data_IF_183355266543
#
_entry.id   IF_183355266543
#
_cell.length_a   1.000
_cell.length_b   1.000
_cell.length_c   1.000
_cell.angle_alpha   90.00
_cell.angle_beta   90.00
_cell.angle_gamma   90.00
#
_symmetry.space_group_name_H-M   'P 1'
#
loop_
_entity.id
_entity.type
_entity.pdbx_description
1 polymer ?
#
# COMPACT_ATOMS: atom_id res chain seq x y z
N UNK A 1 7.24 5.51 16.93
CA UNK A 1 6.93 4.32 17.59
C UNK A 1 5.88 3.45 17.17
N UNK A 2 6.37 3.04 15.57
CA UNK A 2 5.13 2.03 14.79
C UNK A 2 4.83 1.02 15.04
N UNK A 3 5.74 0.23 15.41
CA UNK A 3 5.60 -1.46 15.87
C UNK A 3 4.52 -1.49 17.08
N UNK A 4 4.56 -0.86 18.19
CA UNK A 4 3.77 -0.85 19.15
C UNK A 4 1.99 -0.43 19.33
N UNK A 5 2.27 0.19 18.20
CA UNK A 5 1.05 0.92 17.73
C UNK A 5 0.05 -0.51 17.68
N UNK A 6 0.96 -1.30 16.24
CA UNK A 6 0.17 -1.89 15.47
C UNK A 6 -0.25 -3.43 16.53
N UNK A 7 0.90 -3.44 17.47
CA UNK A 7 0.75 -4.51 18.77
C UNK A 7 -0.28 -4.24 19.54
N UNK A 8 -0.47 -2.89 20.19
CA UNK A 8 -1.90 -2.60 20.74
C UNK A 8 -2.98 -2.73 20.26
N UNK A 9 -3.11 -2.51 18.83
CA UNK A 9 -4.36 -2.38 17.79
C UNK A 9 -4.53 -3.68 17.78
N UNK A 10 -4.07 -4.72 17.45
CA UNK A 10 -3.95 -6.53 17.39
C UNK A 10 -4.67 -6.85 18.77
N UNK A 11 -4.36 -6.46 19.86
CA UNK A 11 -4.46 -6.82 20.80
C UNK A 11 -5.95 -6.42 21.50
N UNK A 12 -6.24 -4.88 20.95
CA UNK A 12 -7.84 -4.74 20.87
C UNK A 12 -9.01 -5.19 20.08
N UNK A 13 -8.00 -5.25 19.01
CA UNK A 13 -8.89 -6.25 17.72
C UNK A 13 -9.20 -7.38 17.48
N UNK A 14 -8.26 -8.17 18.14
CA UNK A 14 -8.36 -9.51 18.05
C UNK A 14 -7.41 -10.20 16.71
N UNK A 15 -7.22 -9.46 15.91
CA UNK A 15 -6.42 -9.60 14.55
C UNK A 15 -5.32 -8.30 14.20
N UNK A 16 -4.44 -9.15 13.05
CA UNK A 16 -3.52 -8.23 13.07
C UNK A 16 -3.72 -7.21 12.23
N UNK A 17 -3.44 -5.97 12.70
CA UNK A 17 -3.98 -4.21 12.27
C UNK A 17 -3.73 -4.36 10.79
N UNK A 18 -2.33 -4.78 10.27
CA UNK A 18 -2.06 -4.81 8.95
C UNK A 18 -1.74 -6.68 8.16
N UNK A 19 -2.42 -7.12 8.34
CA UNK A 19 -2.17 -8.83 7.60
C UNK A 19 -1.40 -8.90 6.55
N UNK A 20 -0.80 -8.43 5.85
CA UNK A 20 0.11 -8.31 5.04
C UNK A 20 1.08 -9.20 4.91
N UNK A 21 1.35 -10.06 4.05
CA UNK A 21 1.75 -11.57 3.48
C UNK A 21 3.19 -11.02 2.85
N UNK A 22 3.19 -10.07 2.24
CA UNK A 22 4.13 -9.48 0.91
C UNK A 22 4.45 -7.81 1.65
N UNK A 23 5.78 -7.65 1.42
CA UNK A 23 5.78 -5.93 1.18
C UNK A 23 5.12 -5.34 0.45
N UNK A 24 4.27 -5.70 -0.59
CA UNK A 24 3.55 -4.32 -0.85
C UNK A 24 2.09 -4.55 -0.36
N UNK A 25 1.84 -5.87 0.57
CA UNK A 25 0.59 -5.90 0.74
C UNK A 25 0.20 -5.03 2.05
N UNK A 26 1.62 -4.84 3.03
CA UNK A 26 1.77 -4.14 3.85
C UNK A 26 1.89 -2.49 3.61
N UNK A 27 2.19 -2.10 2.63
CA UNK A 27 2.16 -0.62 2.05
C UNK A 27 0.62 -0.26 1.77
N UNK A 28 0.15 -1.38 0.79
CA UNK A 28 -1.12 -1.24 0.68
C UNK A 28 -2.15 -1.03 1.88
N UNK A 29 -2.21 -1.77 2.95
CA UNK A 29 -3.28 -2.15 3.70
C UNK A 29 -3.00 -0.03 4.70
N UNK A 30 -1.43 0.00 4.76
CA UNK A 30 -1.20 1.08 5.38
C UNK A 30 -2.06 2.05 5.06
N UNK A 31 -1.63 1.97 3.42
CA UNK A 31 -1.65 3.63 2.32
C UNK A 31 -3.56 3.52 2.36
N UNK A 32 -4.43 2.37 2.41
CA UNK A 32 -5.40 2.59 2.60
C UNK A 32 -6.57 3.09 3.56
N UNK A 33 -5.42 2.73 5.03
CA UNK A 33 -6.12 3.24 6.20
C UNK A 33 -5.79 4.76 6.62
N UNK A 34 -4.47 4.35 6.41
CA UNK A 34 -3.73 5.59 6.75
C UNK A 34 -3.44 6.89 5.54
N UNK A 35 -4.14 6.69 4.70
CA UNK A 35 -3.61 7.39 3.36
C UNK A 35 -2.17 7.05 2.73
N UNK A 36 -1.60 7.82 1.76
CA UNK A 36 -0.58 8.07 1.10
C UNK A 36 0.55 8.49 2.12
N UNK A 37 1.58 7.38 1.74
CA UNK A 37 2.75 8.70 2.88
C UNK A 37 3.04 10.02 1.78
N UNK A 38 3.60 11.18 2.92
CA UNK A 38 3.79 12.42 2.18
C UNK A 38 4.66 12.39 0.82
N UNK A 39 4.60 13.21 -0.14
CA UNK A 39 5.12 13.35 -1.29
C UNK A 39 7.02 13.30 -1.30
N UNK A 40 7.45 14.05 0.14
CA UNK A 40 8.99 14.13 0.07
C UNK A 40 9.25 12.92 0.78
N UNK A 41 8.49 11.92 1.28
CA UNK A 41 9.04 10.62 1.41
C UNK A 41 9.15 9.52 0.59
N UNK A 42 8.24 9.73 -0.15
CA UNK A 42 7.77 8.82 -1.58
C UNK A 42 9.17 9.55 -2.64
N UNK A 43 9.97 10.83 -2.22
CA UNK A 43 10.71 11.31 -3.64
C UNK A 43 12.14 10.92 -2.97
N UNK A 44 12.22 10.29 -1.80
CA UNK A 44 13.72 10.20 -0.80
C UNK A 44 13.83 8.55 -1.18
N UNK A 45 12.36 8.26 -0.60
CA UNK A 45 12.16 6.72 -0.49
C UNK A 45 13.32 5.52 -1.21
N UNK A 46 14.21 4.75 -1.52
CA UNK A 46 14.68 3.42 -1.91
C UNK A 46 14.04 2.75 -3.00
N UNK A 47 13.04 2.55 -1.93
CA UNK A 47 12.31 1.11 -2.24
C UNK A 47 10.49 1.91 -3.29
N UNK A 48 10.27 3.30 -3.01
CA UNK A 48 9.62 3.75 -3.43
C UNK A 48 8.79 3.18 -4.78
N UNK A 49 9.60 3.52 -5.71
CA UNK A 49 9.46 2.91 -7.17
C UNK A 49 9.12 1.71 -7.02
N UNK A 50 9.32 0.80 -6.09
CA UNK A 50 8.72 -0.87 -6.74
C UNK A 50 6.76 -0.61 -6.07
N UNK A 51 6.60 0.25 -5.52
CA UNK A 51 5.52 -0.12 -5.04
C UNK A 51 4.38 1.21 -5.80
N UNK A 52 5.00 2.77 -5.88
CA UNK A 52 4.16 3.49 -5.74
C UNK A 52 4.60 4.01 -7.94
N UNK A 53 3.97 5.02 -8.36
CA UNK A 53 4.35 5.51 -9.66
C UNK A 53 3.87 6.73 -9.69
N UNK A 54 4.64 7.47 -10.57
CA UNK A 54 3.66 9.18 -10.74
C UNK A 54 3.32 9.16 -11.80
N UNK A 55 1.89 9.62 -11.62
CA UNK A 55 0.94 9.74 -12.73
C UNK A 55 1.98 11.42 -13.98
N UNK A 56 1.88 10.62 -14.88
CA UNK A 56 2.95 11.28 -15.88
C UNK A 56 1.81 12.36 -16.99
N UNK A 57 0.80 12.47 -16.63
CA UNK A 57 -0.18 12.80 -17.73
C UNK A 57 -0.97 14.50 -17.06
N UNK A 58 -0.53 15.14 -15.49
CA UNK A 58 -1.06 16.05 -15.32
C UNK A 58 -0.04 16.98 -15.06
N UNK A 59 -0.32 18.14 -14.80
CA UNK A 59 0.47 19.61 -14.44
C UNK A 59 0.50 18.92 -12.84
N UNK A 60 0.55 18.13 -11.91
CA UNK A 60 0.53 17.81 -10.80
C UNK A 60 0.78 16.49 -10.69
N UNK A 61 2.19 16.35 -11.15
CA UNK A 61 3.39 14.65 -10.89
C UNK A 61 2.35 14.00 -9.61
N UNK A 62 1.22 13.46 -9.00
CA UNK A 62 1.27 13.03 -7.86
C UNK A 62 1.23 11.38 -7.91
N UNK A 63 1.64 11.10 -6.52
CA UNK A 63 2.45 9.65 -6.77
C UNK A 63 0.96 8.81 -6.52
N UNK A 64 1.26 7.70 -7.13
CA UNK A 64 -0.22 6.48 -6.93
C UNK A 64 0.43 5.28 -6.57
N UNK A 65 -0.26 4.27 -5.88
CA UNK A 65 -0.12 3.29 -5.34
C UNK A 65 -0.32 2.48 -6.98
N UNK A 66 0.62 1.45 -6.84
CA UNK A 66 0.75 0.56 -8.47
C UNK A 66 -0.65 -0.20 -8.29
N UNK A 67 -1.32 -0.65 -8.87
CA UNK A 67 -2.19 -1.46 -8.89
C UNK A 67 -1.72 -3.33 -9.02
N UNK A 68 -1.17 -3.95 -8.10
CA UNK A 68 -1.13 -5.26 -8.01
C UNK A 68 -1.84 -5.83 -8.68
N UNK A 69 -1.98 -6.64 -10.01
CA UNK A 69 -2.25 -8.05 -10.59
C UNK A 69 -2.59 -9.04 -10.04
N UNK A 70 -3.16 -9.42 -9.14
CA UNK A 70 -2.81 -10.34 -8.28
C UNK A 70 -3.41 -11.37 -9.39
N UNK A 71 -2.77 -12.91 -9.25
CA UNK A 71 -2.97 -13.36 -10.48
C UNK A 71 -5.07 -14.18 -10.59
N UNK A 72 -5.71 -13.72 -9.42
CA UNK A 72 -6.73 -14.48 -9.19
C UNK A 72 -8.15 -13.59 -9.37
N UNK A 73 -7.60 -12.46 -9.84
CA UNK A 73 -8.64 -11.25 -10.57
C UNK A 73 -8.48 -11.57 -11.87
N UNK A 74 -7.31 -12.11 -12.76
CA UNK A 74 -7.44 -12.30 -14.27
C UNK A 74 -8.93 -13.75 -14.51
N UNK A 75 -8.62 -14.51 -12.96
CA UNK A 75 -9.75 -16.00 -13.32
C UNK A 75 -10.89 -15.90 -12.84
N UNK A 76 -11.41 -14.54 -12.02
CA UNK A 76 -12.75 -14.19 -11.71
C UNK A 76 -13.11 -13.06 -13.33
N UNK A 77 -12.18 -12.17 -13.83
CA UNK A 77 -12.60 -11.42 -14.75
C UNK A 77 -12.75 -12.23 -16.28
N UNK A 78 -12.11 -13.56 -15.91
CA UNK A 78 -12.23 -14.58 -17.83
C UNK A 78 -13.44 -14.82 -17.48
N UNK A 79 -13.86 -15.10 -16.49
CA UNK A 79 -15.89 -15.88 -15.80
C UNK A 79 -16.84 -14.89 -16.50
N UNK A 80 -16.78 -13.99 -16.63
CA UNK A 80 -17.76 -13.00 -17.54
C UNK A 80 -17.85 -12.77 -18.85
#
# INVERSE_FOLDING_TARGET
MWSLGCVIAELFLGWPLYPGALEYDQIRYVSQTQGLPGERLLNVGTKTARFFCRESDSSYSAWRLKVRRTPELKLLLQQT
#
